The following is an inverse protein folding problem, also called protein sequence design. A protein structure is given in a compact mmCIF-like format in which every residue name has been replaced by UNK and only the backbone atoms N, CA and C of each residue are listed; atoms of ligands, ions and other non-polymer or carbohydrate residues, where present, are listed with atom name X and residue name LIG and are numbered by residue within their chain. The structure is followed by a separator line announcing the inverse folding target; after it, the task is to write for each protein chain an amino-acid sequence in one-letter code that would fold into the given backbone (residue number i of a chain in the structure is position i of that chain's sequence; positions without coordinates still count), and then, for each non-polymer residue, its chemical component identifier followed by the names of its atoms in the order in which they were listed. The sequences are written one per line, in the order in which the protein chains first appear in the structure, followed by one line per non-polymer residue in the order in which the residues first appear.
data_IF_280475702013
#
_entry.id   IF_280475702013
#
_cell.length_a   1.000
_cell.length_b   1.000
_cell.length_c   1.000
_cell.angle_alpha   90.00
_cell.angle_beta   90.00
_cell.angle_gamma   90.00
#
_symmetry.space_group_name_H-M   'P 1'
#
loop_
_entity.id
_entity.type
_entity.pdbx_description
1 polymer ?
#
# COMPACT_ATOMS: atom_id res chain seq x y z
N UNK A 1 -16.11 26.64 23.95
CA UNK A 1 -15.32 25.66 23.59
C UNK A 1 -15.93 25.20 22.27
N UNK A 2 -16.19 25.50 21.07
CA UNK A 2 -16.93 25.18 19.84
C UNK A 2 -15.74 24.21 18.95
N UNK A 3 -16.51 22.73 19.16
CA UNK A 3 -15.46 22.00 18.08
C UNK A 3 -16.10 22.33 16.79
N UNK A 4 -14.31 22.60 16.06
CA UNK A 4 -14.34 22.40 14.45
C UNK A 4 -14.92 21.56 14.03
N UNK A 5 -15.90 20.82 13.88
CA UNK A 5 -16.09 19.59 12.46
C UNK A 5 -15.60 20.31 11.57
N UNK A 6 -14.41 19.15 11.44
CA UNK A 6 -13.87 19.37 9.98
C UNK A 6 -15.05 19.26 8.86
N UNK A 7 -15.62 20.12 8.20
CA UNK A 7 -15.97 19.65 6.76
C UNK A 7 -15.40 20.33 5.72
N UNK A 8 -14.95 18.62 5.64
CA UNK A 8 -14.81 18.02 4.06
C UNK A 8 -16.04 18.05 3.69
N UNK A 9 -16.40 18.83 2.80
CA UNK A 9 -18.07 18.41 1.97
C UNK A 9 -17.88 16.93 1.88
N UNK A 10 -18.12 16.45 2.65
CA UNK A 10 -18.63 15.13 1.85
C UNK A 10 -19.87 15.00 0.29
N UNK A 11 -19.01 14.38 -0.94
CA UNK A 11 -19.27 15.00 -2.25
C UNK A 11 -20.54 13.87 -1.72
N UNK A 12 -22.04 14.28 -2.29
CA UNK A 12 -23.16 13.63 -2.18
C UNK A 12 -23.05 12.13 -3.19
N UNK A 13 -22.85 10.50 -2.37
CA UNK A 13 -22.84 9.77 -3.51
C UNK A 13 -23.63 9.90 -4.25
N UNK A 14 -23.64 9.82 -5.55
CA UNK A 14 -23.98 10.14 -7.08
C UNK A 14 -25.53 9.16 -7.35
N UNK A 15 -26.14 8.94 -6.50
CA UNK A 15 -26.78 7.59 -6.43
C UNK A 15 -27.93 7.04 -4.93
N UNK A 16 -27.88 8.94 -4.16
CA UNK A 16 -29.02 7.98 -3.21
C UNK A 16 -29.34 7.64 -2.05
N UNK A 17 -27.97 6.96 -1.59
CA UNK A 17 -27.42 6.04 -0.70
C UNK A 17 -27.14 6.57 0.79
N UNK A 18 -27.64 6.13 1.67
CA UNK A 18 -27.19 7.39 3.01
C UNK A 18 -25.05 7.11 3.10
N UNK A 19 -25.39 8.54 3.52
CA UNK A 19 -23.99 8.80 3.30
C UNK A 19 -23.23 8.34 4.49
N UNK A 20 -23.93 8.41 5.79
CA UNK A 20 -23.52 7.57 6.77
C UNK A 20 -22.58 6.10 6.61
N UNK A 21 -23.98 4.94 5.75
CA UNK A 21 -23.12 4.13 5.96
C UNK A 21 -21.96 3.70 4.71
N UNK A 22 -22.09 4.50 3.24
CA UNK A 22 -21.02 4.60 3.28
C UNK A 22 -19.68 5.63 3.54
N UNK A 23 -19.99 5.67 4.26
CA UNK A 23 -18.65 6.88 5.09
C UNK A 23 -17.89 5.53 6.11
N UNK A 24 -19.26 4.89 6.90
CA UNK A 24 -18.68 3.38 7.76
C UNK A 24 -17.83 2.29 7.13
N UNK A 25 -18.56 2.27 5.66
CA UNK A 25 -17.88 1.07 4.44
C UNK A 25 -16.56 1.74 4.34
N UNK A 26 -16.77 2.90 4.05
CA UNK A 26 -14.97 3.37 3.72
C UNK A 26 -13.87 3.50 5.13
N UNK A 27 -14.66 3.76 6.14
CA UNK A 27 -13.61 3.61 7.23
C UNK A 27 -13.29 2.19 7.52
N UNK A 28 -13.87 1.44 7.20
CA UNK A 28 -13.72 -0.39 7.42
C UNK A 28 -12.83 -0.91 6.82
N UNK A 29 -13.26 -0.44 5.01
CA UNK A 29 -12.12 -0.96 3.66
C UNK A 29 -10.69 0.18 4.11
N UNK A 30 -10.59 0.91 5.17
CA UNK A 30 -9.56 1.70 5.37
C UNK A 30 -8.54 1.37 6.14
N UNK A 31 -9.28 0.80 7.23
CA UNK A 31 -8.53 -0.42 8.50
C UNK A 31 -8.41 -1.62 7.55
N UNK A 32 -9.28 -2.26 6.66
CA UNK A 32 -8.71 -3.80 6.17
C UNK A 32 -7.65 -3.27 5.26
N UNK A 33 -7.29 -2.32 4.39
CA UNK A 33 -5.98 -1.91 3.60
C UNK A 33 -5.13 -1.57 4.38
N UNK A 34 -5.13 -0.57 6.10
CA UNK A 34 -4.05 -1.05 6.80
C UNK A 34 -3.44 -2.34 7.23
N UNK A 35 -4.53 -3.51 7.70
CA UNK A 35 -3.85 -4.64 7.59
C UNK A 35 -3.39 -5.33 7.20
N UNK A 36 -3.55 -4.76 5.29
CA UNK A 36 -3.14 -5.54 4.33
C UNK A 36 -1.62 -5.14 4.10
N UNK A 37 -1.64 -3.77 4.04
CA UNK A 37 -0.29 -2.93 4.10
C UNK A 37 0.62 -3.94 5.16
N UNK A 38 0.12 -4.24 6.07
CA UNK A 38 1.30 -4.42 7.01
C UNK A 38 1.42 -5.76 7.05
N UNK A 39 0.46 -6.76 6.73
CA UNK A 39 0.83 -8.58 6.08
C UNK A 39 1.55 -8.38 4.71
N UNK A 40 1.71 -7.13 4.00
CA UNK A 40 2.81 -7.19 2.89
C UNK A 40 4.14 -7.24 3.17
N UNK A 41 4.73 -6.72 4.46
CA UNK A 41 6.04 -6.72 4.21
C UNK A 41 6.32 -8.11 5.15
N UNK A 42 5.94 -8.72 5.90
CA UNK A 42 6.24 -10.29 6.01
C UNK A 42 6.43 -10.97 4.68
N UNK A 43 5.19 -10.44 3.79
CA UNK A 43 5.31 -11.69 2.54
C UNK A 43 6.39 -11.49 1.63
N UNK A 44 6.94 -9.76 1.56
CA UNK A 44 7.77 -9.59 0.94
C UNK A 44 9.06 -10.10 1.43
N UNK A 45 9.71 -9.86 2.33
CA UNK A 45 10.89 -10.71 3.10
C UNK A 45 11.00 -11.89 3.04
N UNK A 46 9.43 -12.85 2.99
CA UNK A 46 9.71 -13.90 2.89
C UNK A 46 9.87 -14.29 1.54
N UNK A 47 9.32 -13.38 0.52
CA UNK A 47 9.54 -13.80 -1.21
C UNK A 47 10.79 -13.86 -1.69
N UNK A 48 11.66 -12.51 -0.90
CA UNK A 48 12.96 -11.86 -1.47
C UNK A 48 14.03 -13.31 -0.73
N UNK A 49 13.52 -14.12 0.84
CA UNK A 49 14.61 -14.47 1.05
C UNK A 49 14.57 -15.89 0.59
N UNK A 50 13.09 -16.32 0.08
CA UNK A 50 12.93 -17.54 -0.60
C UNK A 50 13.79 -17.93 -1.80
N UNK A 51 13.83 -16.60 -2.79
CA UNK A 51 14.28 -16.49 -4.15
C UNK A 51 15.58 -16.72 -4.04
N UNK A 52 16.24 -16.50 -2.62
CA UNK A 52 17.85 -16.34 -2.97
C UNK A 52 18.58 -18.42 -2.76
N UNK A 53 17.27 -18.53 -2.22
CA UNK A 53 17.56 -20.46 -1.88
C UNK A 53 17.24 -20.99 -3.43
N UNK A 54 15.93 -20.01 -3.68
CA UNK A 54 15.61 -21.29 -5.24
C UNK A 54 16.40 -22.04 -6.02
N UNK A 55 17.84 -21.48 -6.42
CA UNK A 55 18.38 -22.20 -6.99
C UNK A 55 19.17 -23.50 -6.53
N UNK A 56 18.92 -23.91 -4.93
CA UNK A 56 19.62 -24.74 -4.17
C UNK A 56 18.18 -26.34 -3.93
N UNK A 57 16.82 -25.67 -4.11
CA UNK A 57 16.20 -26.95 -3.94
C UNK A 57 14.93 -26.62 -4.89
N UNK A 58 13.94 -27.79 -5.12
CA UNK A 58 12.93 -27.68 -5.70
C UNK A 58 12.00 -26.93 -4.68
N UNK A 59 12.32 -27.08 -3.55
CA UNK A 59 10.92 -26.79 -2.74
C UNK A 59 11.10 -25.32 -2.76
N UNK A 60 12.11 -24.89 -2.73
CA UNK A 60 12.74 -23.00 -2.05
C UNK A 60 12.16 -22.36 -3.45
N UNK A 61 11.86 -23.48 -4.64
CA UNK A 61 11.39 -22.72 -5.92
C UNK A 61 10.28 -22.19 -6.05
N UNK A 62 9.31 -23.71 -5.38
CA UNK A 62 8.32 -23.84 -5.38
C UNK A 62 7.35 -22.63 -4.44
N UNK A 63 8.25 -22.42 -3.40
CA UNK A 63 8.34 -21.33 -2.08
C UNK A 63 8.36 -20.03 -2.58
N UNK A 64 9.18 -19.93 -2.98
CA UNK A 64 9.50 -18.43 -3.65
C UNK A 64 8.50 -17.91 -4.53
N UNK A 65 8.14 -19.04 -5.87
CA UNK A 65 7.15 -19.19 -6.24
C UNK A 65 5.63 -18.10 -6.10
N UNK A 66 5.23 -19.48 -5.19
CA UNK A 66 3.79 -18.98 -3.94
C UNK A 66 3.90 -17.27 -3.36
N UNK A 67 5.28 -17.38 -2.94
CA UNK A 67 5.20 -15.63 -2.09
C UNK A 67 5.15 -14.34 -3.03
N UNK A 68 5.85 -15.27 -4.15
CA UNK A 68 5.44 -13.62 -5.31
C UNK A 68 4.89 -13.54 -5.76
N UNK A 69 3.27 -14.85 -5.66
CA UNK A 69 2.09 -14.55 -6.62
C UNK A 69 1.01 -13.83 -5.39
N UNK A 70 1.60 -14.39 -4.45
CA UNK A 70 0.91 -14.01 -2.90
C UNK A 70 1.31 -12.34 -2.38
N UNK A 71 2.50 -11.84 -3.59
CA UNK A 71 2.97 -10.35 -3.21
C UNK A 71 2.25 -9.39 -4.10
N UNK A 72 2.30 -10.14 -5.33
CA UNK A 72 1.48 -9.56 -6.69
C UNK A 72 0.29 -9.23 -6.09
N UNK A 73 -0.32 -10.16 -5.52
CA UNK A 73 -1.88 -10.00 -5.09
C UNK A 73 -2.15 -9.52 -4.11
N UNK A 74 -1.45 -9.84 -2.75
CA UNK A 74 -1.76 -8.21 -2.18
C UNK A 74 -1.57 -6.66 -2.27
N UNK A 75 -0.69 -6.44 -3.24
CA UNK A 75 -0.02 -5.42 -3.56
C UNK A 75 -1.21 -5.37 -4.28
N UNK A 76 -1.64 -5.40 -5.40
CA UNK A 76 -2.66 -5.35 -6.10
C UNK A 76 -4.15 -4.93 -5.26
N UNK A 77 -4.09 -5.89 -4.43
CA UNK A 77 -5.22 -5.73 -3.60
C UNK A 77 -5.18 -4.33 -2.77
N UNK A 78 -4.20 -3.76 -2.02
CA UNK A 78 -3.73 -2.90 -1.37
C UNK A 78 -4.15 -1.65 -1.80
N UNK A 79 -3.57 -1.69 -3.49
CA UNK A 79 -3.66 -0.40 -4.48
C UNK A 79 -4.78 -0.56 -5.34
N UNK A 80 -5.78 -1.56 -5.25
CA UNK A 80 -7.43 -1.46 -5.40
C UNK A 80 -8.02 -0.98 -4.07
N UNK A 81 -7.92 -1.11 -2.98
CA UNK A 81 -8.70 -0.84 -1.70
C UNK A 81 -8.05 0.79 -1.45
N UNK A 82 -7.17 0.73 -1.55
CA UNK A 82 -6.19 2.69 -1.91
C UNK A 82 -7.22 4.00 -2.93
N UNK A 83 -7.34 2.96 -3.64
CA UNK A 83 -7.74 4.05 -5.06
C UNK A 83 -9.18 3.73 -4.62
N UNK A 84 -9.99 2.75 -3.83
CA UNK A 84 -11.43 3.10 -3.80
C UNK A 84 -11.68 4.02 -2.39
N UNK A 85 -11.04 3.92 -1.66
CA UNK A 85 -11.04 4.66 -0.29
C UNK A 85 -10.25 6.32 -0.63
N UNK A 86 -9.48 6.33 -1.07
CA UNK A 86 -8.78 7.89 -1.18
C UNK A 86 -9.32 8.42 -2.55
N UNK A 87 -9.34 7.33 -3.32
CA UNK A 87 -9.43 7.99 -4.95
C UNK A 87 -8.47 9.04 -5.70
N UNK A 88 -8.56 9.77 -6.58
CA UNK A 88 -7.65 10.90 -6.83
C UNK A 88 -7.70 11.83 -5.95
N UNK A 89 -6.70 12.17 -4.67
CA UNK A 89 -6.43 12.73 -4.02
C UNK A 89 -6.14 14.25 -4.46
N UNK A 90 -7.11 15.38 -4.49
CA UNK A 90 -5.75 16.51 -4.73
C UNK A 90 -4.18 16.86 -4.49
N UNK A 91 -4.00 17.27 -5.31
CA UNK A 91 -2.22 17.14 -5.39
C UNK A 91 -2.44 18.50 -3.84
N UNK A 92 -1.73 18.05 -2.93
CA UNK A 92 -1.41 19.04 -1.44
C UNK A 92 -0.71 18.41 -0.74
N UNK A 93 0.62 19.71 -0.82
CA UNK A 93 1.68 19.11 0.32
C UNK A 93 1.19 18.61 1.47
N UNK A 94 0.85 17.70 2.07
CA UNK A 94 0.53 17.02 3.33
C UNK A 94 0.77 15.61 3.43
N UNK A 95 1.43 15.01 4.49
CA UNK A 95 2.04 13.82 4.57
C UNK A 95 1.01 13.11 3.86
N UNK A 96 -0.56 12.76 4.18
CA UNK A 96 -1.39 11.70 3.83
C UNK A 96 -1.26 12.16 2.18
N UNK A 97 -1.53 12.70 1.55
CA UNK A 97 -1.66 12.64 -0.23
C UNK A 97 -0.21 12.28 -0.46
N UNK A 98 0.83 12.90 -0.20
CA UNK A 98 2.40 12.47 -0.12
C UNK A 98 2.36 10.55 -0.36
N UNK A 99 1.84 9.65 0.74
CA UNK A 99 1.71 9.08 1.29
C UNK A 99 0.76 7.93 0.03
N UNK A 100 -0.40 8.44 -0.04
CA UNK A 100 -1.13 7.67 -1.34
C UNK A 100 -0.43 7.68 -2.84
N UNK A 101 -0.32 9.07 -2.76
CA UNK A 101 0.87 9.09 -4.42
C UNK A 101 2.38 8.14 -4.20
N UNK A 102 2.89 8.07 -3.30
CA UNK A 102 3.93 6.99 -3.29
C UNK A 102 3.58 6.07 -2.82
N UNK A 103 2.70 5.31 -2.97
CA UNK A 103 1.73 3.88 -2.58
C UNK A 103 1.47 3.58 -3.85
N UNK A 104 1.01 4.58 -4.76
CA UNK A 104 0.59 3.93 -6.16
C UNK A 104 2.25 3.88 -7.01
N UNK A 105 3.16 4.74 -6.70
CA UNK A 105 4.15 4.85 -7.68
C UNK A 105 5.14 3.48 -7.10
N UNK A 106 5.01 3.10 -5.37
CA UNK A 106 5.45 1.24 -5.04
C UNK A 106 4.94 0.36 -5.72
N UNK A 107 3.39 0.52 -6.19
CA UNK A 107 2.40 -0.54 -7.02
C UNK A 107 3.05 -0.78 -7.92
N UNK A 108 3.16 0.64 -9.27
CA UNK A 108 3.67 0.47 -10.64
C UNK A 108 5.39 -0.39 -10.37
N UNK A 109 6.17 0.86 -9.53
CA UNK A 109 7.52 -0.35 -9.34
C UNK A 109 7.06 -1.96 -8.82
N UNK A 110 6.89 -2.32 -8.05
CA UNK A 110 6.07 -3.70 -7.95
C UNK A 110 5.77 -4.51 -9.18
N UNK A 111 4.61 -4.20 -10.21
CA UNK A 111 4.02 -5.21 -11.18
C UNK A 111 5.56 -4.80 -11.99
N UNK A 112 6.23 -3.48 -12.37
CA UNK A 112 7.30 -4.05 -13.41
C UNK A 112 8.45 -4.53 -12.73
N UNK A 113 8.95 -4.43 -11.36
CA UNK A 113 9.81 -5.48 -11.20
C UNK A 113 9.60 -7.17 -11.50
N UNK A 114 8.27 -7.43 -10.97
CA UNK A 114 7.60 -9.10 -11.18
C UNK A 114 7.46 -9.24 -12.64
N UNK A 115 7.06 -8.20 -13.28
CA UNK A 115 7.14 -8.48 -14.83
C UNK A 115 8.39 -8.88 -15.87
N UNK A 116 9.37 -8.26 -14.88
CA UNK A 116 10.71 -8.13 -15.36
C UNK A 116 11.85 -9.51 -15.02
N UNK A 117 11.06 -10.46 -13.89
CA UNK A 117 11.76 -11.08 -13.27
C UNK A 117 12.85 -12.25 -13.65
N UNK A 118 12.06 -12.42 -15.19
CA UNK A 118 12.86 -13.67 -16.10
C UNK A 118 13.25 -12.52 -17.56
N UNK A 119 12.78 -11.39 -17.07
CA UNK A 119 13.85 -9.99 -18.31
C UNK A 119 15.28 -10.33 -18.15
N UNK A 120 15.63 -9.21 -18.85
CA UNK A 120 16.92 -8.35 -19.09
C UNK A 120 17.46 -8.25 -17.59
N UNK A 121 18.29 -9.22 -17.14
CA UNK A 121 19.21 -8.52 -15.78
C UNK A 121 19.28 -7.64 -15.41
N UNK A 122 19.96 -6.64 -15.64
CA UNK A 122 19.89 -5.27 -15.79
C UNK A 122 18.95 -4.38 -15.32
N UNK A 123 17.85 -4.51 -16.41
CA UNK A 123 16.60 -4.13 -16.11
C UNK A 123 15.63 -4.81 -14.71
N UNK A 124 15.73 -5.49 -14.41
CA UNK A 124 15.40 -6.20 -13.10
C UNK A 124 16.18 -5.97 -11.85
N UNK A 125 17.28 -5.87 -12.30
CA UNK A 125 18.08 -5.04 -10.84
C UNK A 125 17.49 -3.49 -11.01
N UNK A 126 17.36 -2.72 -11.85
CA UNK A 126 17.44 -1.24 -11.41
C UNK A 126 16.03 -1.38 -11.13
N UNK A 127 15.19 -1.72 -11.66
CA UNK A 127 13.13 -1.96 -11.14
C UNK A 127 13.66 -2.50 -9.62
N UNK A 128 14.13 -3.50 -9.66
CA UNK A 128 13.96 -4.06 -8.30
C UNK A 128 14.55 -3.10 -6.91
N UNK A 129 15.78 -2.44 -7.30
CA UNK A 129 16.45 -1.31 -6.36
C UNK A 129 15.28 -0.52 -6.19
N UNK A 130 14.71 0.31 -7.38
CA UNK A 130 13.73 1.28 -6.99
C UNK A 130 12.76 0.88 -6.71
N UNK A 131 12.18 -0.24 -6.55
CA UNK A 131 11.18 -0.75 -5.94
C UNK A 131 11.56 -0.84 -4.26
N UNK A 132 12.71 -1.36 -3.90
CA UNK A 132 12.67 -1.30 -2.55
C UNK A 132 12.81 0.04 -2.17
N UNK A 133 13.52 0.95 -2.80
CA UNK A 133 13.37 2.48 -2.04
C UNK A 133 12.51 2.62 -1.47
N UNK A 134 11.27 2.14 -3.16
CA UNK A 134 10.21 3.22 -2.38
C UNK A 134 8.98 2.00 -2.10
N UNK A 135 9.01 1.30 -1.41
CA UNK A 135 8.62 0.49 -0.35
C UNK A 135 8.93 1.10 0.91
N UNK A 136 10.69 1.30 1.16
CA UNK A 136 10.88 1.91 2.76
C UNK A 136 10.79 3.12 2.80
N UNK A 137 10.23 4.12 1.81
CA UNK A 137 10.12 5.21 1.60
C UNK A 137 8.42 5.09 2.24
N UNK A 138 7.50 4.48 1.17
CA UNK A 138 5.93 4.20 1.70
C UNK A 138 5.79 3.89 3.26
N UNK A 139 6.52 3.14 3.70
CA UNK A 139 6.23 2.78 5.16
C UNK A 139 6.43 3.99 5.94
N UNK A 140 8.00 3.94 5.78
CA UNK A 140 8.30 5.54 6.47
C UNK A 140 7.37 6.42 6.67
N UNK A 141 6.86 7.13 5.72
CA UNK A 141 5.74 7.71 5.91
C UNK A 141 4.39 7.40 6.34
N UNK A 142 3.75 6.23 6.02
CA UNK A 142 2.81 5.58 6.89
C UNK A 142 3.30 5.60 8.30
N UNK A 143 4.10 5.01 8.68
CA UNK A 143 4.41 4.78 10.15
C UNK A 143 4.55 6.37 10.86
N UNK A 144 5.06 7.54 10.35
CA UNK A 144 5.15 8.41 10.80
C UNK A 144 3.99 9.21 10.96
N UNK A 145 3.00 8.86 9.77
CA UNK A 145 1.66 9.45 9.30
C UNK A 145 1.12 8.79 10.39
N UNK A 146 0.60 7.68 11.19
CA UNK A 146 0.29 6.56 12.08
C UNK A 146 0.26 7.14 13.57
N UNK A 147 2.05 7.42 13.56
CA UNK A 147 2.11 8.13 15.02
C UNK A 147 1.80 9.33 15.38
N UNK A 148 1.75 10.02 13.73
CA UNK A 148 1.21 11.83 14.08
C UNK A 148 -0.41 11.77 14.27
N UNK A 149 -1.25 10.51 13.88
CA UNK A 149 -2.38 10.86 14.08
C UNK A 149 -2.56 10.31 15.53
N UNK A 150 -1.52 9.22 15.89
CA UNK A 150 -1.94 8.37 17.57
C UNK A 150 -1.69 9.71 18.45
N UNK A 151 -1.19 10.88 18.14
CA UNK A 151 -0.65 11.76 19.31
C UNK A 151 -1.63 13.03 19.00
N UNK A 152 -2.51 12.89 18.37
CA UNK A 152 -3.48 14.42 18.20
C UNK A 152 -4.53 13.17 18.21
N UNK A 153 -4.88 12.04 18.44
CA UNK A 153 -5.81 11.57 19.09
C UNK A 153 -6.42 11.58 21.10
N UNK A 154 -4.76 11.48 21.38
CA UNK A 154 -4.26 11.53 22.54
C UNK A 154 -4.55 12.70 23.21
N UNK A 155 -4.47 14.08 22.81
CA UNK A 155 -4.56 15.35 23.02
C UNK A 155 -5.71 15.94 23.13
N UNK A 156 -6.62 15.11 22.54
CA UNK A 156 -8.06 15.73 22.43
C UNK A 156 -9.15 14.92 23.77
#
# INVERSE_FOLDING_TARGET
MTAQTSWLPMRPLRGGGDPRQAMALRQRMGRANRVIGWVLLPVLLLATSSYRYAETSATADVVATLFSWLLIFLTFLHSGISFYVFGGVRPRATLRVFHVYFGYLTFILVMLSQSTINGPKVFHIVTSVLMYIAIVGHTVMGMRYQVLRNRAQRDT
#
